data_IF_723206058790
#
_entry.id   IF_723206058790
#
_cell.length_a   1.000
_cell.length_b   1.000
_cell.length_c   1.000
_cell.angle_alpha   90.00
_cell.angle_beta   90.00
_cell.angle_gamma   90.00
#
_symmetry.space_group_name_H-M   'P 1'
#
loop_
_entity.id
_entity.type
_entity.pdbx_description
1 polymer ?
#
# COMPACT_ATOMS: atom_id res chain seq x y z
N UNK A 1 -1.32 15.72 -7.06
CA UNK A 1 -0.36 14.90 -8.05
C UNK A 1 -0.58 13.65 -8.76
N UNK A 2 -0.44 13.62 -10.07
CA UNK A 2 -0.58 12.49 -11.08
C UNK A 2 0.09 11.58 -10.57
N UNK A 3 -0.59 10.16 -10.88
CA UNK A 3 0.05 8.96 -10.48
C UNK A 3 1.29 8.58 -11.37
N UNK A 4 1.46 9.34 -12.32
CA UNK A 4 2.42 9.48 -13.93
C UNK A 4 3.52 9.53 -13.04
N UNK A 5 3.91 10.47 -12.04
CA UNK A 5 5.12 11.20 -11.14
C UNK A 5 5.44 10.17 -10.42
N UNK A 6 4.63 9.61 -9.95
CA UNK A 6 5.20 8.15 -8.69
C UNK A 6 6.15 7.50 -9.22
N UNK A 7 5.30 6.29 -10.30
CA UNK A 7 5.77 5.27 -10.96
C UNK A 7 7.18 6.09 -11.79
N UNK A 8 7.74 7.57 -12.56
CA UNK A 8 8.54 7.42 -13.23
C UNK A 8 9.95 7.51 -11.45
N UNK A 9 9.52 8.55 -10.97
CA UNK A 9 10.02 8.54 -9.78
C UNK A 9 10.55 6.95 -8.75
N UNK A 10 9.89 5.92 -9.10
CA UNK A 10 9.77 4.10 -8.52
C UNK A 10 10.62 3.90 -9.32
N UNK A 11 10.91 3.98 -10.45
CA UNK A 11 11.54 3.44 -12.03
C UNK A 11 13.04 4.01 -11.36
N UNK A 12 13.25 4.83 -11.36
CA UNK A 12 14.65 5.74 -11.16
C UNK A 12 14.95 5.45 -10.29
N UNK A 13 14.41 5.27 -8.52
CA UNK A 13 15.36 5.03 -7.32
C UNK A 13 15.10 3.09 -7.82
N UNK A 14 14.82 2.32 -8.21
CA UNK A 14 14.86 1.29 -8.86
C UNK A 14 15.67 0.78 -9.55
N UNK A 15 16.45 1.73 -10.92
CA UNK A 15 16.87 1.12 -11.81
C UNK A 15 18.34 0.47 -11.49
N UNK A 16 19.21 0.85 -10.59
CA UNK A 16 20.04 -0.03 -10.43
C UNK A 16 19.36 -1.88 -9.93
N UNK A 17 18.23 -2.02 -9.50
CA UNK A 17 17.85 -3.30 -9.13
C UNK A 17 16.87 -4.11 -10.52
N UNK A 18 16.54 -3.05 -11.23
CA UNK A 18 16.11 -3.26 -12.65
C UNK A 18 16.99 -3.51 -13.40
N UNK A 19 18.25 -2.62 -13.72
CA UNK A 19 19.39 -3.05 -14.39
C UNK A 19 20.45 -4.74 -13.80
N UNK A 20 20.05 -4.96 -12.79
CA UNK A 20 20.70 -6.00 -12.30
C UNK A 20 20.07 -7.18 -12.54
N UNK A 21 18.29 -7.33 -12.87
CA UNK A 21 17.74 -8.33 -12.94
C UNK A 21 17.42 -8.15 -14.64
N UNK A 22 17.79 -7.28 -15.55
CA UNK A 22 18.01 -7.51 -17.26
C UNK A 22 19.49 -8.15 -17.32
N UNK A 23 20.41 -8.12 -16.59
CA UNK A 23 21.64 -8.62 -16.81
C UNK A 23 21.46 -10.15 -16.65
N UNK A 24 21.21 -10.40 -15.78
CA UNK A 24 20.50 -12.33 -14.85
C UNK A 24 19.69 -12.48 -16.59
N UNK A 25 18.92 -12.29 -16.81
CA UNK A 25 17.79 -12.32 -17.58
C UNK A 25 18.90 -12.36 -19.29
N UNK A 26 19.35 -11.63 -19.57
CA UNK A 26 20.49 -11.07 -20.38
C UNK A 26 21.92 -12.47 -20.35
N UNK A 27 22.02 -12.84 -19.54
CA UNK A 27 23.10 -13.62 -19.00
C UNK A 27 22.87 -15.20 -18.80
N UNK A 28 21.23 -15.32 -18.80
CA UNK A 28 20.70 -16.67 -19.17
C UNK A 28 20.00 -16.63 -20.31
N UNK A 29 19.83 -15.93 -21.52
CA UNK A 29 19.77 -15.60 -22.81
C UNK A 29 20.50 -16.45 -23.13
N UNK A 30 21.74 -15.78 -23.29
CA UNK A 30 23.03 -16.32 -23.60
C UNK A 30 23.30 -17.70 -23.38
N UNK A 31 23.23 -17.85 -22.22
CA UNK A 31 23.22 -19.96 -21.96
C UNK A 31 22.57 -20.63 -22.47
N UNK A 32 21.37 -19.92 -22.64
CA UNK A 32 20.53 -21.03 -23.06
C UNK A 32 20.68 -21.01 -24.45
N UNK A 33 20.70 -19.85 -25.68
CA UNK A 33 21.30 -19.90 -27.09
C UNK A 33 22.90 -20.58 -27.32
N UNK A 34 23.55 -20.60 -26.54
CA UNK A 34 24.56 -21.35 -26.54
C UNK A 34 24.53 -23.19 -26.65
N UNK A 35 23.43 -23.37 -26.26
CA UNK A 35 23.59 -24.57 -25.52
C UNK A 35 22.23 -24.94 -26.74
N UNK A 36 21.47 -24.18 -27.24
CA UNK A 36 20.42 -24.69 -28.39
C UNK A 36 21.67 -24.96 -29.47
N UNK A 37 21.71 -23.89 -29.72
CA UNK A 37 23.05 -23.69 -31.00
C UNK A 37 23.70 -24.54 -30.97
N UNK A 38 24.60 -25.32 -29.82
CA UNK A 38 25.51 -26.84 -29.96
C UNK A 38 24.62 -27.67 -30.03
N UNK A 39 23.06 -27.80 -29.53
CA UNK A 39 22.47 -29.18 -29.78
C UNK A 39 21.78 -29.46 -31.35
N UNK A 40 21.76 -28.35 -32.09
CA UNK A 40 21.10 -27.92 -33.15
C UNK A 40 21.73 -27.65 -34.52
N UNK A 41 22.58 -26.96 -34.27
CA UNK A 41 23.36 -26.46 -35.56
C UNK A 41 23.67 -27.65 -36.78
N UNK A 42 23.90 -28.85 -36.60
CA UNK A 42 24.24 -29.59 -37.33
C UNK A 42 23.19 -30.01 -37.82
N UNK A 43 22.08 -29.82 -37.24
CA UNK A 43 20.57 -30.68 -37.79
C UNK A 43 19.60 -29.12 -38.46
N UNK A 44 19.96 -28.30 -38.36
CA UNK A 44 19.29 -27.47 -38.71
C UNK A 44 20.30 -25.89 -39.02
N UNK A 45 21.01 -25.65 -39.43
CA UNK A 45 22.28 -25.02 -39.77
C UNK A 45 21.87 -23.61 -40.17
N UNK A 46 21.14 -23.87 -41.12
CA UNK A 46 20.21 -22.31 -41.44
C UNK A 46 19.50 -21.03 -39.98
N UNK A 47 18.99 -22.10 -39.16
CA UNK A 47 18.53 -21.08 -38.16
C UNK A 47 19.10 -21.46 -36.51
N UNK A 48 19.94 -22.47 -36.59
CA UNK A 48 20.70 -22.70 -35.52
C UNK A 48 22.15 -22.16 -35.82
N UNK A 49 22.65 -22.12 -36.92
CA UNK A 49 23.93 -22.20 -37.83
C UNK A 49 24.74 -21.16 -36.65
N UNK A 50 24.35 -19.95 -36.03
CA UNK A 50 25.07 -19.10 -34.87
C UNK A 50 24.11 -18.75 -33.79
N UNK A 51 25.11 -18.33 -32.90
CA UNK A 51 24.83 -18.13 -31.60
C UNK A 51 23.91 -17.03 -31.51
N UNK A 52 23.84 -15.97 -32.54
CA UNK A 52 22.66 -15.23 -32.55
C UNK A 52 21.87 -15.33 -33.38
N UNK A 53 21.72 -16.49 -34.28
CA UNK A 53 20.62 -16.76 -34.90
C UNK A 53 19.49 -17.96 -33.74
N UNK A 54 20.16 -18.43 -33.03
CA UNK A 54 19.79 -19.31 -31.59
C UNK A 54 19.56 -18.35 -31.01
N UNK A 55 19.57 -17.25 -30.61
CA UNK A 55 18.63 -16.33 -29.85
C UNK A 55 17.41 -15.56 -30.00
N UNK A 56 17.20 -15.38 -31.31
CA UNK A 56 16.53 -15.20 -31.51
C UNK A 56 15.11 -16.22 -31.84
N UNK A 57 15.04 -17.62 -31.62
CA UNK A 57 14.51 -18.13 -30.98
C UNK A 57 14.50 -18.25 -29.31
N UNK A 58 15.60 -17.98 -28.24
CA UNK A 58 15.91 -17.80 -27.16
C UNK A 58 14.66 -16.92 -26.49
N UNK A 59 15.19 -15.47 -27.49
CA UNK A 59 13.80 -14.44 -27.42
C UNK A 59 12.44 -15.09 -27.36
N UNK A 60 12.41 -15.48 -28.54
CA UNK A 60 10.74 -15.48 -29.21
C UNK A 60 10.02 -16.77 -28.00
N UNK A 61 11.28 -17.69 -27.48
CA UNK A 61 10.76 -18.68 -26.14
C UNK A 61 10.74 -18.46 -25.05
N UNK A 62 11.70 -17.40 -24.52
CA UNK A 62 11.79 -16.98 -22.94
C UNK A 62 10.80 -15.73 -22.44
N UNK A 63 10.52 -14.81 -23.75
CA UNK A 63 9.37 -14.29 -23.62
C UNK A 63 8.21 -14.32 -23.90
N UNK A 64 8.18 -15.87 -23.94
CA UNK A 64 6.54 -16.38 -24.26
C UNK A 64 5.86 -16.02 -25.45
N UNK A 65 6.28 -15.06 -26.51
CA UNK A 65 6.06 -14.65 -27.85
C UNK A 65 5.46 -16.07 -28.71
N UNK A 66 6.60 -16.99 -29.01
CA UNK A 66 6.68 -18.28 -29.62
C UNK A 66 5.98 -18.02 -31.11
N UNK A 67 6.71 -17.37 -31.96
CA UNK A 67 6.32 -17.26 -33.13
C UNK A 67 5.86 -18.72 -34.31
N UNK A 68 6.99 -19.88 -33.39
CA UNK A 68 7.03 -20.80 -34.12
C UNK A 68 7.77 -21.38 -35.60
N UNK A 69 8.31 -20.07 -35.72
CA UNK A 69 9.20 -20.16 -36.98
C UNK A 69 10.22 -20.60 -37.12
N UNK A 70 11.24 -21.11 -35.68
CA UNK A 70 12.12 -21.53 -35.24
C UNK A 70 12.26 -22.81 -34.07
N UNK A 71 12.58 -23.80 -34.41
CA UNK A 71 12.23 -24.68 -32.86
C UNK A 71 12.95 -26.04 -33.08
N UNK A 72 13.17 -26.49 -32.28
CA UNK A 72 14.57 -27.55 -31.73
C UNK A 72 13.74 -28.63 -32.18
N UNK A 73 14.65 -30.02 -33.19
CA UNK A 73 14.01 -30.87 -33.88
C UNK A 73 14.72 -31.91 -32.54
N UNK A 74 15.54 -31.80 -32.25
CA UNK A 74 16.35 -32.91 -31.25
C UNK A 74 15.31 -32.77 -29.70
N UNK A 75 15.40 -34.05 -29.80
CA UNK A 75 14.82 -34.31 -28.16
C UNK A 75 15.54 -33.94 -27.21
N UNK A 76 16.45 -33.77 -26.79
CA UNK A 76 17.53 -32.60 -26.31
C UNK A 76 17.41 -31.19 -26.10
N UNK A 77 17.15 -30.83 -27.41
CA UNK A 77 16.53 -29.72 -27.91
C UNK A 77 15.14 -29.25 -27.25
N UNK A 78 14.37 -29.98 -27.31
CA UNK A 78 12.64 -29.85 -27.14
C UNK A 78 13.08 -29.93 -25.10
N UNK A 79 13.56 -30.90 -24.63
CA UNK A 79 13.59 -31.08 -23.44
C UNK A 79 14.28 -29.95 -23.01
N UNK A 80 15.21 -29.13 -23.32
CA UNK A 80 16.20 -28.13 -22.74
C UNK A 80 15.51 -26.45 -22.85
N UNK A 81 14.41 -26.81 -24.32
CA UNK A 81 13.96 -25.50 -24.58
C UNK A 81 12.22 -25.61 -23.56
N UNK A 82 11.68 -26.46 -22.96
CA UNK A 82 10.88 -27.23 -22.29
C UNK A 82 10.78 -26.50 -21.32
N UNK A 83 12.75 -26.66 -20.42
CA UNK A 83 12.63 -26.02 -18.95
C UNK A 83 13.21 -24.48 -18.82
N UNK A 84 13.92 -24.11 -20.64
CA UNK A 84 13.79 -22.84 -20.48
C UNK A 84 12.60 -21.97 -20.68
N UNK A 85 11.28 -22.04 -21.11
CA UNK A 85 10.12 -21.86 -20.64
C UNK A 85 9.50 -21.44 -19.80
N UNK A 86 9.83 -22.64 -18.40
CA UNK A 86 9.45 -22.36 -17.38
C UNK A 86 10.25 -21.31 -16.79
N UNK A 87 11.60 -21.20 -17.08
CA UNK A 87 12.67 -20.78 -16.26
C UNK A 87 11.90 -19.22 -16.67
N UNK A 88 12.12 -18.81 -18.12
CA UNK A 88 11.51 -17.28 -18.58
C UNK A 88 10.13 -16.75 -17.92
N UNK A 89 9.29 -17.60 -17.64
CA UNK A 89 8.03 -17.13 -17.13
C UNK A 89 7.96 -16.71 -15.50
N UNK A 90 8.58 -17.10 -15.35
CA UNK A 90 9.96 -16.95 -13.69
C UNK A 90 10.47 -15.51 -13.67
N UNK A 91 11.40 -15.44 -14.99
CA UNK A 91 12.29 -14.23 -15.71
C UNK A 91 11.20 -13.22 -15.26
N UNK A 92 10.49 -13.05 -16.52
CA UNK A 92 9.47 -11.95 -16.22
C UNK A 92 8.82 -11.76 -15.36
N UNK A 93 8.54 -12.67 -14.24
CA UNK A 93 8.02 -12.01 -13.47
C UNK A 93 8.58 -11.27 -12.00
N UNK A 94 10.26 -10.87 -12.16
CA UNK A 94 10.90 -10.58 -11.25
C UNK A 94 10.96 -9.08 -11.30
N UNK A 95 11.25 -8.62 -12.73
CA UNK A 95 10.93 -7.06 -12.46
C UNK A 95 9.76 -6.27 -12.42
N UNK A 96 8.56 -7.09 -12.64
CA UNK A 96 7.15 -6.87 -12.00
C UNK A 96 7.15 -6.69 -10.68
N UNK A 97 7.32 -7.86 -10.09
CA UNK A 97 7.00 -8.01 -8.70
C UNK A 97 8.19 -6.98 -7.97
N UNK A 98 9.46 -6.64 -8.21
CA UNK A 98 10.25 -5.09 -7.91
C UNK A 98 9.40 -4.06 -8.10
N UNK A 99 9.36 -3.11 -9.24
CA UNK A 99 8.43 -2.72 -9.58
C UNK A 99 6.76 -2.39 -8.46
N UNK A 100 6.39 -3.34 -8.70
CA UNK A 100 4.90 -3.14 -8.05
C UNK A 100 5.34 -2.85 -6.54
N UNK A 101 5.93 -3.97 -5.28
CA UNK A 101 6.54 -3.57 -4.09
C UNK A 101 7.06 -1.98 -4.02
N UNK A 102 8.17 -1.63 -5.00
CA UNK A 102 8.44 -0.60 -4.58
C UNK A 102 7.61 0.56 -4.70
N UNK A 103 6.49 0.35 -5.58
CA UNK A 103 5.35 1.35 -5.84
C UNK A 103 4.69 1.41 -4.45
N UNK A 104 4.56 0.00 -4.18
CA UNK A 104 3.50 0.32 -2.92
C UNK A 104 4.03 0.58 -1.53
N UNK A 105 5.65 0.18 -1.70
CA UNK A 105 6.40 1.01 -0.25
C UNK A 105 6.08 2.74 -0.76
N UNK A 106 6.23 3.16 -2.40
CA UNK A 106 5.92 4.52 -2.01
C UNK A 106 4.70 5.33 -1.39
N UNK A 107 3.67 4.74 -1.73
CA UNK A 107 1.97 4.75 -1.54
C UNK A 107 1.83 4.91 0.02
N UNK A 108 2.27 3.76 0.61
CA UNK A 108 2.38 3.37 1.84
C UNK A 108 3.10 4.82 2.54
N UNK A 109 4.36 4.82 2.10
CA UNK A 109 5.40 6.26 2.76
C UNK A 109 4.18 7.54 2.91
N UNK A 110 3.74 7.93 1.37
CA UNK A 110 2.78 9.13 1.32
C UNK A 110 1.60 9.30 2.31
N UNK A 111 0.87 8.08 2.13
CA UNK A 111 -0.24 7.74 3.28
C UNK A 111 0.46 7.92 4.31
N UNK A 112 1.13 7.62 5.11
CA UNK A 112 2.15 8.18 6.35
C UNK A 112 2.45 9.67 6.39
N UNK A 113 2.70 10.25 5.59
CA UNK A 113 3.04 11.45 5.70
C UNK A 113 2.15 11.94 5.82
N UNK A 114 1.51 12.35 5.58
CA UNK A 114 -0.44 13.06 4.97
C UNK A 114 -0.74 12.58 6.68
N UNK A 115 -0.70 11.49 6.62
CA UNK A 115 -1.51 11.57 7.91
C UNK A 115 -1.07 11.58 9.17
N UNK A 116 0.19 11.62 9.47
CA UNK A 116 0.92 12.81 10.89
C UNK A 116 1.08 13.71 10.08
N UNK A 117 0.71 14.83 8.98
CA UNK A 117 0.70 16.19 9.59
C UNK A 117 -1.09 16.31 9.33
N UNK A 118 -1.71 15.50 8.68
CA UNK A 118 -2.94 15.63 9.28
C UNK A 118 -3.43 15.36 11.40
N UNK A 119 -2.77 14.72 11.48
CA UNK A 119 -3.01 14.10 13.04
C UNK A 119 -2.24 15.33 13.90
N UNK A 120 -1.18 15.70 13.49
CA UNK A 120 -0.43 17.12 14.27
C UNK A 120 -1.09 18.21 14.27
N UNK A 121 -1.95 18.56 13.38
CA UNK A 121 -3.26 20.02 13.00
C UNK A 121 -4.14 19.70 14.08
N UNK A 122 -4.67 18.43 14.30
CA UNK A 122 -5.27 18.46 15.36
C UNK A 122 -5.21 19.06 16.97
N UNK A 123 -6.10 19.99 16.81
CA UNK A 123 -5.70 20.59 18.73
C UNK A 123 -5.58 19.81 19.53
N UNK A 124 -6.25 18.49 19.71
CA UNK A 124 -6.03 17.67 21.06
C UNK A 124 -4.40 17.25 21.08
N UNK A 125 -4.16 16.96 19.41
CA UNK A 125 -2.14 16.40 19.34
C UNK A 125 -1.18 17.41 19.12
N UNK A 126 -1.81 18.39 18.93
CA UNK A 126 -0.80 19.78 18.66
C UNK A 126 0.49 20.13 19.91
N UNK A 127 0.13 19.78 21.13
CA UNK A 127 1.21 20.05 22.19
C UNK A 127 1.85 18.95 22.20
N UNK A 128 2.02 17.32 22.01
CA UNK A 128 2.09 16.33 21.79
C UNK A 128 3.82 16.28 20.68
N UNK A 129 4.81 15.58 21.65
CA UNK A 129 6.23 15.89 20.95
C UNK A 129 5.86 14.32 19.15
N UNK A 130 6.61 14.91 18.40
CA UNK A 130 6.45 14.15 17.25
C UNK A 130 6.32 12.53 17.45
N UNK A 131 7.67 12.23 18.31
CA UNK A 131 7.39 10.77 18.88
C UNK A 131 5.91 10.11 19.18
N UNK A 132 5.35 10.83 19.74
CA UNK A 132 4.00 10.47 20.28
C UNK A 132 2.98 10.58 18.86
N UNK A 133 3.17 11.20 18.47
CA UNK A 133 2.26 11.80 17.01
C UNK A 133 2.59 10.20 15.77
N UNK A 134 3.92 10.10 15.94
CA UNK A 134 4.33 8.93 15.53
C UNK A 134 3.33 7.54 15.70
N UNK A 135 3.41 7.62 17.16
CA UNK A 135 3.08 6.22 17.56
C UNK A 135 1.18 6.44 17.70
N UNK A 136 0.81 7.37 17.84
CA UNK A 136 -0.70 7.36 17.88
C UNK A 136 -0.80 7.12 16.29
N UNK A 137 -0.26 7.39 15.20
CA UNK A 137 -0.61 6.87 13.80
C UNK A 137 -0.16 5.78 13.42
N UNK A 138 0.85 4.89 14.16
CA UNK A 138 0.95 3.62 13.94
C UNK A 138 -0.40 2.83 14.41
N UNK A 139 -0.91 3.34 15.70
CA UNK A 139 -2.33 2.78 16.51
C UNK A 139 -3.67 3.34 15.64
N UNK A 140 -3.41 3.59 14.71
CA UNK A 140 -5.12 4.23 13.94
C UNK A 140 -5.44 3.52 13.03
N UNK A 141 -6.51 3.03 13.10
CA UNK A 141 -7.48 2.04 11.96
C UNK A 141 -7.87 2.94 11.13
N UNK A 142 -7.62 3.13 9.47
CA UNK A 142 -8.45 3.92 8.66
C UNK A 142 -9.65 3.19 8.42
N UNK A 143 -10.93 3.80 8.51
CA UNK A 143 -12.20 3.45 8.49
C UNK A 143 -12.96 4.57 7.17
N UNK A 144 -13.44 4.01 6.14
CA UNK A 144 -14.30 4.38 5.03
C UNK A 144 -15.57 4.20 4.90
N UNK A 145 -16.17 5.45 5.18
CA UNK A 145 -17.75 5.21 5.50
C UNK A 145 -18.61 6.13 4.36
N UNK A 146 -19.58 5.37 3.46
CA UNK A 146 -20.34 5.86 2.92
C UNK A 146 -21.74 7.07 3.57
N UNK A 147 -21.65 8.34 3.08
CA UNK A 147 -22.95 8.81 3.37
C UNK A 147 -23.87 8.63 3.89
N UNK A 148 -24.54 8.71 4.71
CA UNK A 148 -25.80 8.17 5.42
C UNK A 148 -25.47 7.15 6.07
N UNK A 149 -24.00 6.56 6.47
CA UNK A 149 -23.91 5.51 7.49
C UNK A 149 -23.42 6.12 9.15
N UNK A 150 -24.24 5.14 9.43
CA UNK A 150 -24.22 5.36 10.70
C UNK A 150 -23.08 5.17 11.54
N UNK A 151 -22.06 5.75 12.51
CA UNK A 151 -20.73 5.15 12.53
C UNK A 151 -21.21 4.65 14.30
N UNK A 152 -22.00 4.99 15.02
CA UNK A 152 -21.95 4.52 16.33
C UNK A 152 -23.99 5.07 16.56
N UNK A 153 -24.11 4.60 17.70
CA UNK A 153 -25.73 5.16 18.14
C UNK A 153 -25.73 5.74 19.60
N UNK A 154 -26.26 6.47 20.06
CA UNK A 154 -26.37 6.71 21.35
C UNK A 154 -26.86 5.83 22.28
N UNK A 155 -26.18 5.61 23.52
CA UNK A 155 -26.19 4.54 24.04
C UNK A 155 -25.56 3.22 24.08
N UNK A 156 -24.85 3.19 22.78
CA UNK A 156 -23.49 2.46 22.43
C UNK A 156 -22.24 2.35 23.66
N UNK A 157 -21.58 1.23 23.56
CA UNK A 157 -20.58 1.38 24.44
C UNK A 157 -19.14 1.79 23.72
N UNK A 158 -18.71 3.11 24.43
CA UNK A 158 -17.59 3.68 24.01
C UNK A 158 -16.64 3.14 23.88
N UNK A 159 -15.98 2.80 22.68
CA UNK A 159 -14.90 1.75 22.55
C UNK A 159 -13.53 2.55 21.82
N UNK A 160 -13.98 3.71 21.05
CA UNK A 160 -12.83 4.30 20.72
C UNK A 160 -13.20 5.87 20.45
N UNK A 161 -12.12 7.03 19.86
CA UNK A 161 -11.87 7.67 19.46
C UNK A 161 -11.90 7.82 18.36
N UNK A 162 -12.87 8.50 17.11
CA UNK A 162 -12.15 8.94 16.33
C UNK A 162 -11.92 10.44 15.44
N UNK A 163 -11.13 9.86 14.59
CA UNK A 163 -10.54 11.59 13.62
C UNK A 163 -11.43 11.47 12.34
N UNK A 164 -11.77 12.89 12.00
CA UNK A 164 -11.90 13.10 10.41
C UNK A 164 -10.53 13.39 9.42
N UNK A 165 -10.17 12.31 8.84
CA UNK A 165 -9.03 12.77 7.98
C UNK A 165 -9.96 13.33 6.81
N UNK A 166 -11.03 12.84 6.59
CA UNK A 166 -11.69 13.32 5.06
C UNK A 166 -13.49 13.53 4.98
N UNK A 167 -13.72 14.08 4.51
CA UNK A 167 -15.64 14.24 4.71
C UNK A 167 -15.78 14.89 5.77
N UNK A 168 -17.39 14.31 6.48
CA UNK A 168 -18.10 15.15 7.27
C UNK A 168 -18.83 14.16 7.62
N UNK A 169 -19.37 14.47 9.31
CA UNK A 169 -19.85 13.57 10.32
C UNK A 169 -21.32 14.60 10.87
N UNK A 170 -22.39 14.17 11.02
CA UNK A 170 -23.18 14.57 11.96
C UNK A 170 -23.91 14.15 13.67
N UNK A 171 -23.69 15.09 14.75
CA UNK A 171 -23.71 14.79 15.73
C UNK A 171 -24.74 15.15 15.89
N UNK A 172 -25.94 14.02 16.20
CA UNK A 172 -27.26 14.11 16.53
C UNK A 172 -27.75 14.26 18.02
N UNK A 173 -27.67 15.42 18.17
CA UNK A 173 -28.13 16.10 19.36
C UNK A 173 -29.50 17.47 18.92
N UNK A 174 -29.69 17.84 20.01
CA UNK A 174 -31.09 18.95 20.23
C UNK A 174 -30.61 19.82 18.82
N UNK A 175 -29.64 20.60 18.93
CA UNK A 175 -29.10 21.47 17.63
C UNK A 175 -28.15 20.09 17.16
N UNK A 176 -28.21 19.68 16.01
CA UNK A 176 -27.74 19.23 15.41
C UNK A 176 -26.11 19.78 15.25
N UNK A 177 -24.96 19.58 14.91
CA UNK A 177 -23.35 19.52 14.57
C UNK A 177 -22.51 19.09 13.46
N UNK A 178 -22.57 19.89 12.39
CA UNK A 178 -21.61 19.10 11.67
C UNK A 178 -19.89 19.31 12.09
N UNK A 179 -19.46 18.54 11.99
CA UNK A 179 -18.03 18.09 12.06
C UNK A 179 -17.31 17.84 10.65
N UNK A 180 -16.25 18.20 10.63
CA UNK A 180 -15.42 18.37 9.35
C UNK A 180 -13.85 17.80 9.52
N UNK A 181 -13.30 17.65 8.16
CA UNK A 181 -11.71 17.38 8.43
C UNK A 181 -11.22 18.06 9.49
N UNK A 182 -10.25 17.41 10.20
CA UNK A 182 -9.34 17.69 11.03
C UNK A 182 -9.85 17.94 12.43
N UNK A 183 -11.05 17.68 12.89
CA UNK A 183 -12.13 17.59 13.88
C UNK A 183 -11.96 15.75 14.24
N UNK A 184 -12.80 15.75 15.61
CA UNK A 184 -12.83 14.76 16.24
C UNK A 184 -14.09 14.15 17.19
N UNK A 185 -14.23 12.90 17.17
CA UNK A 185 -15.57 12.86 18.00
C UNK A 185 -15.17 11.42 18.36
N UNK A 186 -16.36 11.61 19.33
CA UNK A 186 -16.51 10.27 20.65
C UNK A 186 -15.71 10.17 22.34
N UNK A 187 -14.94 11.30 22.01
CA UNK A 187 -13.87 11.22 23.28
C UNK A 187 -14.86 11.40 24.60
N UNK A 188 -16.41 12.04 24.41
CA UNK A 188 -16.91 12.29 25.70
C UNK A 188 -17.20 10.74 26.54
N UNK A 189 -17.72 10.37 25.81
CA UNK A 189 -17.95 8.52 26.51
C UNK A 189 -16.57 8.04 27.07
N UNK A 190 -15.03 7.98 26.36
CA UNK A 190 -13.89 7.93 26.80
C UNK A 190 -13.61 8.22 28.18
N UNK A 191 -13.91 9.50 28.18
CA UNK A 191 -13.23 10.35 29.11
C UNK A 191 -14.20 10.35 30.52
N UNK A 192 -15.66 9.52 30.47
CA UNK A 192 -16.54 9.58 31.43
C UNK A 192 -16.98 8.25 32.09
N UNK A 193 -16.21 7.52 30.84
CA UNK A 193 -16.33 6.22 31.14
C UNK A 193 -17.88 5.33 31.19
N UNK A 194 -18.68 6.18 30.12
CA UNK A 194 -20.45 6.42 29.98
C UNK A 194 -20.28 5.58 28.39
N UNK A 195 -21.58 5.35 28.27
CA UNK A 195 -21.88 5.64 26.91
C UNK A 195 -22.07 6.42 25.58
N UNK A 196 -22.34 6.06 24.89
CA UNK A 196 -22.38 7.10 23.48
C UNK A 196 -23.42 7.99 23.94
N UNK A 197 -23.28 9.32 24.12
CA UNK A 197 -24.75 10.18 24.43
C UNK A 197 -24.91 11.13 23.09
N UNK A 198 -24.50 10.45 21.97
CA UNK A 198 -25.15 10.90 20.90
C UNK A 198 -24.87 10.07 19.41
N UNK A 199 -26.19 9.93 18.86
CA UNK A 199 -25.52 9.42 17.31
C UNK A 199 -24.78 9.99 16.24
N UNK A 200 -23.79 9.61 15.59
CA UNK A 200 -23.30 10.38 14.72
C UNK A 200 -23.50 9.28 13.21
N UNK A 201 -23.68 10.09 12.37
CA UNK A 201 -23.43 9.54 10.95
C UNK A 201 -23.04 10.38 10.23
N UNK A 202 -22.74 10.12 9.10
CA UNK A 202 -21.86 10.28 8.01
C UNK A 202 -22.54 10.96 6.99
N UNK A 203 -22.00 12.69 6.32
CA UNK A 203 -23.00 13.44 5.71
C UNK A 203 -22.86 13.30 4.51
N UNK A 204 -21.25 13.26 4.25
CA UNK A 204 -20.69 12.53 2.83
C UNK A 204 -19.97 11.78 2.90
N UNK A 205 -19.31 10.97 1.83
CA UNK A 205 -18.32 9.76 2.01
C UNK A 205 -17.12 10.41 3.13
N UNK A 206 -16.63 9.56 4.18
CA UNK A 206 -15.62 10.02 4.69
C UNK A 206 -15.19 8.72 5.41
N UNK A 207 -13.73 9.29 5.51
CA UNK A 207 -12.50 8.81 5.71
C UNK A 207 -12.28 8.91 7.29
N UNK A 208 -12.52 7.78 8.39
CA UNK A 208 -12.13 8.18 9.53
C UNK A 208 -11.02 7.30 9.96
N UNK A 209 -10.05 8.02 11.15
CA UNK A 209 -9.06 7.05 11.85
C UNK A 209 -9.59 6.56 13.25
N UNK A 210 -9.74 5.70 13.27
CA UNK A 210 -10.16 4.89 15.06
C UNK A 210 -9.24 4.54 15.69
N UNK A 211 -9.03 5.31 16.57
CA UNK A 211 -8.12 4.90 17.87
C UNK A 211 -9.11 4.50 19.20
N UNK A 212 -8.73 3.01 19.34
CA UNK A 212 -9.36 1.87 20.31
C UNK A 212 -8.90 2.91 21.85
N UNK A 213 -10.58 2.80 22.85
CA UNK A 213 -9.60 2.58 23.75
C UNK A 213 -8.70 2.25 24.27
N UNK A 214 -8.04 1.12 24.23
CA UNK A 214 -6.80 0.28 24.81
C UNK A 214 -5.76 0.97 24.42
N UNK A 215 -5.86 1.34 23.15
CA UNK A 215 -4.45 2.38 22.71
C UNK A 215 -4.47 3.40 23.08
N UNK A 216 -5.74 4.26 22.87
CA UNK A 216 -6.01 5.39 23.79
C UNK A 216 -5.25 5.39 25.82
N UNK A 217 -6.04 4.32 26.17
CA UNK A 217 -4.99 4.34 27.87
C UNK A 217 -3.77 4.42 27.63
N UNK A 218 -3.27 3.11 26.76
CA UNK A 218 -1.28 3.15 26.68
C UNK A 218 -1.20 4.31 26.10
N UNK A 219 -1.06 5.48 25.78
CA UNK A 219 -0.93 6.60 25.06
C UNK A 219 -1.02 7.41 26.17
N UNK A 220 -1.94 7.91 26.70
CA UNK A 220 -2.31 8.29 28.38
C UNK A 220 -1.29 8.29 29.41
N UNK A 221 -1.08 6.76 29.45
CA UNK A 221 0.39 6.61 30.16
C UNK A 221 1.13 6.86 29.90
N UNK A 222 1.42 6.89 28.94
CA UNK A 222 2.90 7.52 28.30
C UNK A 222 2.95 9.33 28.44
N UNK A 223 1.59 9.42 27.66
CA UNK A 223 1.72 11.18 27.87
C UNK A 223 0.36 11.53 28.58
N UNK A 224 0.46 11.51 30.33
CA UNK A 224 -0.49 12.37 30.58
C UNK A 224 -1.25 13.46 30.19
N UNK A 225 -0.58 14.50 29.67
CA UNK A 225 -1.03 15.28 29.23
C UNK A 225 -2.60 15.53 28.07
N UNK A 226 -2.11 14.43 27.74
CA UNK A 226 -3.11 14.02 26.47
C UNK A 226 -4.65 13.57 26.93
N UNK A 227 -4.40 13.08 28.64
CA UNK A 227 -5.76 13.13 29.10
C UNK A 227 -6.54 14.22 29.64
N UNK A 228 -5.52 15.23 29.86
CA UNK A 228 -6.64 16.71 30.23
C UNK A 228 -6.82 17.20 29.31
N UNK A 229 -6.22 17.52 28.13
CA UNK A 229 -6.73 17.85 26.69
C UNK A 229 -8.24 17.10 26.21
N UNK A 230 -8.55 16.02 26.54
CA UNK A 230 -9.37 15.16 26.30
C UNK A 230 -10.42 15.73 27.50
N UNK A 231 -10.61 15.80 28.55
CA UNK A 231 -11.46 15.80 29.52
C UNK A 231 -11.62 17.76 28.96
N UNK A 232 -10.70 18.28 28.90
CA UNK A 232 -11.05 19.80 28.37
C UNK A 232 -12.27 19.51 27.70
N UNK A 233 -11.60 19.31 26.49
CA UNK A 233 -12.35 18.85 25.26
C UNK A 233 -13.67 18.51 25.32
N UNK A 234 -13.91 17.20 26.49
CA UNK A 234 -15.17 17.06 26.42
C UNK A 234 -16.16 17.93 27.43
N UNK A 235 -15.99 18.44 28.42
CA UNK A 235 -16.71 19.60 29.14
C UNK A 235 -16.64 20.77 28.01
N UNK A 236 -16.32 21.15 27.01
CA UNK A 236 -16.41 22.02 26.17
C UNK A 236 -17.90 21.76 25.74
N UNK A 237 -17.78 20.34 25.03
CA UNK A 237 -19.00 19.92 24.12
C UNK A 237 -20.26 19.84 25.10
N UNK A 238 -20.07 19.61 26.23
CA UNK A 238 -21.31 18.83 26.89
C UNK A 238 -22.13 20.16 27.79
N UNK A 239 -21.63 21.47 27.81
CA UNK A 239 -21.95 22.82 28.12
C UNK A 239 -23.01 23.24 27.32
#
# INVERSE_FOLDING_TARGET
>A
MLPTNTLLKTIWKQRLSILGTQLVVFSLLLIFSVIIHFLEKDLQPEVFGSILKSMWYGIATLTTVGYGDVTPVSDLGKLISSFAMFLGIAMFALPAAILASAYYEEIQKRNFLVSLEAISEISLFSRLPIGAITKINSKLEPLVLPAKKTVFNKGDIADALYIIEFGSVEVEIENSVILGSGEYFGETGLVSEEKRNATISVVEEAKLLKLSKDSLNELIEEYPSLFEDLKTSASNRTG
#
